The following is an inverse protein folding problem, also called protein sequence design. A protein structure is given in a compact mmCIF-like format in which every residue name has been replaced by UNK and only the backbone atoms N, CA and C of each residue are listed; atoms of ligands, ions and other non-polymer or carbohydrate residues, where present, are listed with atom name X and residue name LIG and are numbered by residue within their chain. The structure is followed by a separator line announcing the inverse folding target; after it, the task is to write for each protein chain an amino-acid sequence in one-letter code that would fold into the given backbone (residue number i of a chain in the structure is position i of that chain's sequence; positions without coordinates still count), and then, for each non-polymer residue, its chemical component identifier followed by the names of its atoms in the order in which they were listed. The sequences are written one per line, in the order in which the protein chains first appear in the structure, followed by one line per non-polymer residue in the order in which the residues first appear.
data_IF_761941749842
#
_entry.id   IF_761941749842
#
_cell.length_a   1.000
_cell.length_b   1.000
_cell.length_c   1.000
_cell.angle_alpha   90.00
_cell.angle_beta   90.00
_cell.angle_gamma   90.00
#
_symmetry.space_group_name_H-M   'P 1'
#
loop_
_entity.id
_entity.type
_entity.pdbx_description
1 polymer ?
#
# COMPACT_ATOMS: atom_id res chain seq x y z
N UNK A 1 14.38 1.51 6.48
CA UNK A 1 15.87 1.69 5.45
C UNK A 1 15.60 3.12 5.37
N UNK A 2 16.49 3.48 3.61
CA UNK A 2 16.54 4.86 3.73
C UNK A 2 15.38 4.62 2.26
N UNK A 3 14.67 6.07 2.68
CA UNK A 3 13.53 6.60 1.52
C UNK A 3 13.78 5.91 0.25
N UNK A 4 14.62 5.91 -0.84
CA UNK A 4 15.26 5.28 -1.85
C UNK A 4 15.29 4.26 -1.71
N UNK A 5 15.43 3.12 -0.77
CA UNK A 5 15.62 1.76 -1.23
C UNK A 5 13.93 1.12 -0.81
N UNK A 6 13.37 2.28 -0.15
CA UNK A 6 11.78 1.95 -0.05
C UNK A 6 10.66 2.53 -1.23
N UNK A 7 11.43 3.27 -2.06
CA UNK A 7 10.95 3.28 -3.42
C UNK A 7 11.27 2.41 -4.39
N UNK A 8 12.55 2.26 -4.23
CA UNK A 8 12.79 1.10 -5.34
C UNK A 8 12.01 -0.31 -5.18
N UNK A 9 11.61 -0.72 -3.49
CA UNK A 9 11.12 -1.60 -3.08
C UNK A 9 9.79 -1.81 -3.87
N UNK A 10 9.10 -0.36 -3.27
CA UNK A 10 7.89 0.03 -4.59
C UNK A 10 7.55 -0.38 -5.56
N UNK A 11 8.98 -0.34 -6.33
CA UNK A 11 8.65 -0.21 -7.94
C UNK A 11 8.57 -1.91 -8.22
N UNK A 12 9.20 -2.58 -7.42
CA UNK A 12 9.49 -4.27 -7.48
C UNK A 12 8.10 -4.26 -7.16
N UNK A 13 7.18 -4.04 -6.17
CA UNK A 13 5.66 -4.41 -5.85
C UNK A 13 4.87 -4.17 -7.15
N UNK A 14 4.86 -2.97 -7.62
CA UNK A 14 4.40 -2.14 -8.73
C UNK A 14 4.61 -3.06 -10.12
N UNK A 15 5.68 -3.20 -10.56
CA UNK A 15 5.87 -4.45 -11.57
C UNK A 15 5.62 -5.42 -11.35
N UNK A 16 5.72 -6.25 -10.28
CA UNK A 16 4.61 -7.39 -9.95
C UNK A 16 3.23 -7.27 -10.08
N UNK A 17 2.80 -6.28 -9.32
CA UNK A 17 0.96 -6.04 -10.15
C UNK A 17 0.65 -6.17 -11.07
N UNK A 18 1.41 -4.88 -12.43
CA UNK A 18 1.59 -5.22 -13.73
C UNK A 18 1.58 -6.36 -14.12
N UNK A 19 2.56 -7.04 -14.17
CA UNK A 19 2.57 -8.38 -14.33
C UNK A 19 1.68 -9.76 -14.04
N UNK A 20 1.28 -9.13 -13.00
CA UNK A 20 0.01 -10.07 -12.83
C UNK A 20 -1.25 -9.50 -13.23
N UNK A 21 -1.66 -8.57 -13.42
CA UNK A 21 -2.70 -8.01 -14.46
C UNK A 21 -2.59 -8.17 -16.05
N UNK A 22 -1.86 -8.74 -15.80
CA UNK A 22 -0.90 -9.13 -17.60
C UNK A 22 -1.64 -10.66 -17.94
N UNK A 23 -0.81 -11.14 -17.10
CA UNK A 23 -1.06 -12.31 -16.70
C UNK A 23 -2.88 -13.02 -16.42
N UNK A 24 -3.67 -11.98 -16.09
CA UNK A 24 -4.77 -12.43 -15.32
C UNK A 24 -5.29 -11.93 -14.21
N UNK A 25 -6.19 -11.48 -13.68
CA UNK A 25 -6.44 -11.20 -12.18
C UNK A 25 -6.81 -12.60 -11.42
N UNK A 26 -7.47 -12.85 -11.95
CA UNK A 26 -7.81 -14.53 -11.31
C UNK A 26 -7.25 -15.36 -10.98
N UNK A 27 -5.90 -15.42 -11.79
CA UNK A 27 -4.72 -16.53 -12.08
C UNK A 27 -4.27 -16.00 -10.42
N UNK A 28 -3.79 -14.88 -10.39
CA UNK A 28 -3.03 -14.17 -10.22
C UNK A 28 -3.18 -13.54 -8.83
N UNK A 29 -4.36 -13.45 -8.16
CA UNK A 29 -5.35 -13.26 -6.86
C UNK A 29 -4.06 -13.08 -5.43
N UNK A 30 -3.79 -14.00 -5.66
CA UNK A 30 -2.44 -14.25 -4.30
C UNK A 30 -1.54 -13.27 -4.22
N UNK A 31 -1.64 -13.33 -5.42
CA UNK A 31 0.16 -12.09 -5.85
C UNK A 31 -0.35 -10.78 -5.07
N UNK A 32 -1.78 -10.63 -6.34
CA UNK A 32 -2.38 -9.19 -6.34
C UNK A 32 -2.28 -8.76 -4.71
N UNK A 33 -3.03 -9.70 -4.05
CA UNK A 33 -3.07 -9.32 -2.71
C UNK A 33 -2.04 -8.94 -2.15
N UNK A 34 -0.94 -9.94 -1.77
CA UNK A 34 0.47 -9.72 -1.55
C UNK A 34 0.82 -8.25 -1.75
N UNK A 35 1.50 -8.17 -3.22
CA UNK A 35 1.84 -6.98 -3.38
C UNK A 35 0.81 -5.89 -3.51
N UNK A 36 -0.21 -5.75 -3.29
CA UNK A 36 -1.05 -4.39 -3.48
C UNK A 36 -0.93 -3.66 -1.67
N UNK A 37 -0.59 -5.03 -0.75
CA UNK A 37 -0.68 -4.40 0.67
C UNK A 37 0.66 -4.09 0.98
N UNK A 38 1.52 -4.90 0.50
CA UNK A 38 3.07 -4.20 0.55
C UNK A 38 3.61 -3.38 -0.06
N UNK A 39 3.54 -2.86 -1.21
CA UNK A 39 3.62 -1.89 -2.79
C UNK A 39 3.15 -0.65 -1.63
N UNK A 40 1.86 -0.75 -0.88
CA UNK A 40 1.57 1.18 -0.63
C UNK A 40 2.24 1.17 0.68
N UNK A 41 2.37 0.55 1.91
CA UNK A 41 3.52 0.08 2.72
C UNK A 41 4.68 1.39 2.48
N UNK A 42 5.46 0.57 1.58
CA UNK A 42 6.68 0.82 0.76
C UNK A 42 6.78 2.67 0.64
N UNK A 43 5.51 2.65 -0.16
CA UNK A 43 5.57 4.55 -0.77
C UNK A 43 5.31 4.62 0.11
N UNK A 44 4.57 4.54 1.79
CA UNK A 44 4.04 5.36 2.87
C UNK A 44 5.36 5.70 3.26
N UNK A 45 6.04 4.10 3.11
CA UNK A 45 7.40 4.66 4.36
C UNK A 45 8.32 5.84 3.49
N UNK A 46 8.29 5.63 2.08
CA UNK A 46 8.87 6.45 1.78
C UNK A 46 8.47 8.13 1.47
N UNK A 47 8.11 7.80 1.73
CA UNK A 47 6.47 9.39 2.13
C UNK A 47 7.50 9.90 3.49
N UNK A 48 6.73 9.10 4.59
CA UNK A 48 7.26 9.31 5.85
C UNK A 48 8.76 9.71 5.85
N UNK A 49 9.51 8.90 5.52
CA UNK A 49 11.00 9.86 5.80
C UNK A 49 10.91 10.45 4.58
N UNK A 50 10.87 11.19 3.29
CA UNK A 50 10.93 12.70 2.55
C UNK A 50 10.40 13.28 3.78
N UNK A 51 9.59 13.36 4.35
CA UNK A 51 9.00 14.25 5.59
C UNK A 51 9.57 14.33 6.75
N UNK A 52 10.76 13.93 7.13
CA UNK A 52 11.38 13.82 8.23
C UNK A 52 10.33 13.29 9.32
N UNK A 53 9.67 12.32 9.07
CA UNK A 53 8.36 12.13 9.71
C UNK A 53 9.04 10.41 10.95
N UNK A 54 9.53 9.76 10.34
CA UNK A 54 10.03 8.50 10.70
C UNK A 54 11.38 8.57 10.37
N UNK A 55 12.22 7.58 11.24
CA UNK A 55 13.66 7.50 11.48
C UNK A 55 14.16 6.45 10.31
N UNK A 56 15.41 6.74 9.75
CA UNK A 56 15.92 5.68 8.34
C UNK A 56 15.90 3.75 9.44
N UNK A 57 15.49 3.75 10.61
CA UNK A 57 15.18 2.20 10.93
C UNK A 57 13.79 1.82 11.30
N UNK A 58 12.87 2.82 11.11
CA UNK A 58 11.54 2.75 11.32
C UNK A 58 11.38 1.77 10.57
N UNK A 59 10.43 0.51 10.75
CA UNK A 59 9.88 -0.37 9.63
C UNK A 59 8.34 -0.63 10.15
N UNK A 60 7.51 0.45 9.14
CA UNK A 60 6.30 0.14 8.90
C UNK A 60 5.43 -1.11 8.77
N UNK A 61 4.66 -1.87 9.88
CA UNK A 61 4.01 -3.14 9.30
C UNK A 61 2.53 -2.51 8.98
N UNK A 62 2.76 -3.64 7.71
CA UNK A 62 1.36 -4.18 7.00
C UNK A 62 0.34 -3.94 8.01
N UNK A 63 0.47 -5.46 8.97
CA UNK A 63 -0.59 -5.71 10.41
C UNK A 63 -1.20 -4.46 11.14
N UNK A 64 -0.60 -3.24 10.57
CA UNK A 64 -1.18 -2.18 11.68
C UNK A 64 -2.07 -1.25 11.20
N UNK A 65 -2.23 -1.53 9.41
CA UNK A 65 -3.58 -1.10 8.80
C UNK A 65 -4.56 -2.55 9.25
N UNK A 66 -4.74 -3.22 9.98
CA UNK A 66 -5.95 -4.05 10.14
C UNK A 66 -6.94 -3.19 10.83
N UNK A 67 -6.27 -2.29 11.54
CA UNK A 67 -7.79 -1.72 12.33
C UNK A 67 -7.20 0.07 12.78
N UNK A 68 -8.11 0.57 13.09
CA UNK A 68 -8.07 2.11 13.41
C UNK A 68 -6.78 2.08 14.33
N UNK A 69 -6.12 1.19 15.16
CA UNK A 69 -5.00 1.64 15.80
C UNK A 69 -4.04 2.27 15.47
N UNK A 70 -3.67 2.30 14.10
CA UNK A 70 -2.90 2.78 13.36
C UNK A 70 -2.46 4.49 13.75
N UNK A 71 -3.77 5.04 13.49
CA UNK A 71 -3.67 6.43 14.08
C UNK A 71 -2.70 6.78 14.89
N UNK A 72 -2.79 6.14 15.92
CA UNK A 72 -1.81 6.19 17.54
C UNK A 72 -0.94 5.87 17.37
N UNK A 73 0.00 4.77 16.12
CA UNK A 73 1.32 4.21 15.99
C UNK A 73 1.87 5.22 14.70
N UNK A 74 1.06 5.94 14.25
CA UNK A 74 2.01 6.74 13.06
C UNK A 74 2.21 8.73 13.25
N UNK A 75 2.95 9.07 12.62
CA UNK A 75 2.93 10.56 13.20
C UNK A 75 1.62 11.07 12.09
N UNK A 76 1.50 12.21 12.87
CA UNK A 76 0.57 13.27 11.88
C UNK A 76 0.97 14.07 10.61
N UNK A 77 0.17 14.13 9.39
CA UNK A 77 0.79 14.58 8.13
C UNK A 77 -0.52 14.64 7.61
N UNK A 78 -0.66 15.45 5.91
CA UNK A 78 -1.69 15.85 5.40
C UNK A 78 -2.71 14.22 5.25
N UNK A 79 -3.78 15.13 5.25
CA UNK A 79 -4.78 13.65 4.71
C UNK A 79 -4.55 12.24 5.11
N UNK A 80 -3.92 12.08 6.37
CA UNK A 80 -3.97 11.04 7.33
C UNK A 80 -4.88 10.00 7.75
N UNK A 81 -6.27 10.99 7.84
CA UNK A 81 -7.26 10.41 8.74
C UNK A 81 -8.04 9.34 7.03
N UNK A 82 -8.49 10.04 5.93
CA UNK A 82 -8.36 9.52 4.64
C UNK A 82 -7.49 8.45 4.03
N UNK A 83 -6.09 8.75 4.09
CA UNK A 83 -5.15 7.38 3.50
C UNK A 83 -5.06 6.81 4.26
N UNK A 84 -5.19 6.40 5.77
CA UNK A 84 -5.11 5.08 6.63
C UNK A 84 -6.58 4.63 6.49
N UNK A 85 -7.64 5.53 6.42
CA UNK A 85 -8.91 4.78 6.43
C UNK A 85 -9.03 3.93 4.94
N UNK A 86 -8.48 4.57 3.89
CA UNK A 86 -7.81 3.47 2.76
C UNK A 86 -7.08 2.54 2.10
N UNK A 87 -5.91 2.39 3.45
CA UNK A 87 -5.28 1.79 3.40
C UNK A 87 -5.46 0.37 4.48
N UNK A 88 -7.13 0.80 5.08
CA UNK A 88 -7.25 -0.13 6.47
C UNK A 88 -8.06 -1.14 4.79
N UNK A 89 -8.99 -0.52 4.37
CA UNK A 89 -9.98 -0.77 3.46
C UNK A 89 -8.89 -1.69 2.71
N UNK A 90 -7.37 -1.36 2.37
CA UNK A 90 -7.02 -1.94 1.12
C UNK A 90 -6.07 -3.30 1.82
N UNK A 91 -6.14 -3.38 2.99
CA UNK A 91 -4.90 -4.69 3.62
C UNK A 91 -5.99 -5.10 4.45
N UNK A 92 -7.48 -4.91 4.48
CA UNK A 92 -8.98 -5.84 4.59
C UNK A 92 -9.16 -6.54 3.31
N UNK A 93 -8.78 -6.20 2.17
CA UNK A 93 -8.75 -6.78 0.85
C UNK A 93 -7.70 -7.85 0.51
N UNK A 94 -6.89 -7.15 0.45
CA UNK A 94 -5.55 -7.76 0.29
C UNK A 94 -5.41 -9.13 1.08
N UNK A 95 -5.77 -9.49 2.45
CA UNK A 95 -6.11 -10.41 3.45
C UNK A 95 -7.01 -11.45 2.65
N UNK A 96 -8.37 -10.89 2.54
CA UNK A 96 -9.31 -11.73 1.56
C UNK A 96 -8.37 -12.46 0.76
N UNK A 97 -7.84 -11.76 -0.44
CA UNK A 97 -7.12 -11.99 -1.65
C UNK A 97 -5.91 -13.03 -1.82
N UNK A 98 -5.39 -13.20 -0.50
CA UNK A 98 -3.94 -13.49 -0.23
C UNK A 98 -4.35 -15.02 0.40
N UNK A 99 -5.19 -15.03 1.52
CA UNK A 99 -5.68 -16.39 2.31
C UNK A 99 -6.85 -16.55 1.77
N UNK A 100 -7.71 -16.05 1.11
CA UNK A 100 -9.24 -16.62 1.26
C UNK A 100 -9.71 -17.31 0.18
N UNK A 101 -10.40 -18.20 -0.09
CA UNK A 101 -11.27 -18.42 -1.85
C UNK A 101 -10.83 -17.70 -2.38
N UNK A 102 -11.04 -18.17 -3.64
CA UNK A 102 -11.12 -17.31 -5.04
C UNK A 102 -12.38 -16.24 -4.59
N UNK A 103 -12.16 -14.92 -5.40
CA UNK A 103 -12.62 -14.30 -5.36
C UNK A 103 -13.41 -13.53 -6.91
N UNK A 104 -14.55 -12.84 -6.84
CA UNK A 104 -15.21 -12.23 -8.01
C UNK A 104 -13.59 -11.50 -8.47
N UNK A 105 -13.81 -11.69 -9.78
CA UNK A 105 -12.93 -10.37 -10.38
C UNK A 105 -13.57 -8.74 -9.92
N UNK A 106 -14.40 -8.61 -9.73
CA UNK A 106 -14.83 -7.43 -9.31
C UNK A 106 -14.25 -7.25 -7.91
N UNK A 107 -14.40 -7.99 -6.79
CA UNK A 107 -13.39 -7.81 -5.57
C UNK A 107 -11.99 -7.77 -5.96
N UNK A 108 -11.57 -8.30 -6.92
CA UNK A 108 -9.89 -8.35 -7.23
C UNK A 108 -9.69 -6.69 -7.93
N UNK A 109 -10.52 -6.46 -9.00
CA UNK A 109 -10.25 -5.50 -8.91
C UNK A 109 -10.60 -4.16 -8.75
N UNK A 110 -11.63 -4.09 -7.48
CA UNK A 110 -11.58 -3.16 -6.25
C UNK A 110 -10.47 -2.95 -5.70
N UNK A 111 -9.53 -4.04 -4.79
CA UNK A 111 -8.33 -3.92 -4.50
C UNK A 111 -7.35 -2.93 -5.41
N UNK A 112 -6.97 -3.65 -6.64
CA UNK A 112 -6.15 -2.70 -7.97
C UNK A 112 -6.46 -1.59 -7.50
N UNK A 113 -7.72 -1.15 -7.65
CA UNK A 113 -8.33 0.16 -7.73
C UNK A 113 -7.96 1.12 -6.38
N UNK A 114 -8.01 0.78 -5.60
CA UNK A 114 -7.79 0.94 -4.36
C UNK A 114 -6.56 1.80 -3.91
N UNK A 115 -5.97 0.25 -4.38
CA UNK A 115 -3.95 0.63 -4.76
C UNK A 115 -3.83 1.98 -5.31
N UNK A 116 -3.95 1.92 -6.74
CA UNK A 116 -3.99 2.86 -7.82
C UNK A 116 -4.58 4.23 -7.12
N UNK A 117 -5.95 4.34 -6.63
CA UNK A 117 -5.56 5.40 -5.79
C UNK A 117 -5.00 5.74 -4.28
N UNK A 118 -4.31 4.96 -3.45
CA UNK A 118 -3.80 5.42 -2.50
C UNK A 118 -2.35 5.59 -3.46
N UNK A 119 -1.91 5.19 -4.13
CA UNK A 119 -0.80 5.16 -4.96
C UNK A 119 -0.48 7.14 -5.67
N UNK A 120 -1.54 7.02 -6.16
CA UNK A 120 -1.67 8.58 -6.56
C UNK A 120 -1.51 9.27 -5.79
N UNK A 121 -2.46 9.25 -4.76
CA UNK A 121 -2.86 10.38 -3.66
C UNK A 121 -1.27 10.08 -2.71
N UNK A 122 -0.56 9.47 -2.49
CA UNK A 122 0.86 9.66 -1.69
C UNK A 122 1.91 10.19 -2.49
N UNK A 123 1.79 9.79 -4.03
CA UNK A 123 2.77 10.41 -4.94
C UNK A 123 2.29 11.80 -4.91
N UNK A 124 1.27 12.40 -4.74
CA UNK A 124 1.01 13.46 -5.55
C UNK A 124 0.95 13.90 -3.51
N UNK A 125 1.01 13.81 -2.47
CA UNK A 125 1.55 14.76 -1.70
C UNK A 125 3.02 14.37 -1.60
N UNK A 126 3.69 13.25 -1.85
CA UNK A 126 5.38 13.09 -2.29
C UNK A 126 5.85 14.28 -3.49
N UNK A 127 4.94 14.86 -4.16
CA UNK A 127 4.89 15.87 -4.84
C UNK A 127 5.20 17.51 -4.53
N UNK A 128 3.87 17.62 -3.64
CA UNK A 128 3.84 18.71 -3.18
C UNK A 128 5.22 19.15 -1.84
N UNK A 129 5.10 18.82 -1.07
CA UNK A 129 6.35 18.68 -0.29
C UNK A 129 8.02 18.79 -0.88
N UNK A 130 8.27 20.29 -1.36
CA UNK A 130 9.39 20.51 -1.54
C UNK A 130 10.61 20.37 -1.08
#
# INVERSE_FOLDING_TARGET
MKKETHLKAFEEHRTVIDWSIDRGIKDSQRILGLHTSRGIIELLSAYLHKINKIDSGVQINHRWFKSEKVYDRLPDFPNKKTIFSKMIDLENASEKLSYGSEKSEKEIKNAIKLFNQLEKTIKELMKNEK
#
